data_IF_099644499941
#
_entry.id   IF_099644499941
#
_cell.length_a   1.000
_cell.length_b   1.000
_cell.length_c   1.000
_cell.angle_alpha   90.00
_cell.angle_beta   90.00
_cell.angle_gamma   90.00
#
_symmetry.space_group_name_H-M   'P 1'
#
loop_
_entity.id
_entity.type
_entity.pdbx_description
1 polymer ?
#
# COMPACT_ATOMS: atom_id res chain seq x y z
N UNK A 1 3.52 -26.49 -29.32
CA UNK A 1 2.45 -27.50 -28.78
C UNK A 1 2.65 -27.15 -27.14
N UNK A 2 3.91 -27.88 -26.48
CA UNK A 2 3.79 -27.44 -24.86
C UNK A 2 3.87 -26.56 -24.42
N UNK A 3 4.26 -25.27 -25.09
CA UNK A 3 4.44 -23.95 -24.67
C UNK A 3 2.41 -23.35 -24.01
N UNK A 4 2.03 -23.97 -25.25
CA UNK A 4 0.72 -23.45 -25.18
C UNK A 4 -0.08 -24.34 -24.14
N UNK A 5 -0.04 -25.72 -24.10
CA UNK A 5 -0.79 -26.38 -23.10
C UNK A 5 -0.42 -26.00 -21.74
N UNK A 6 1.31 -25.29 -21.24
CA UNK A 6 1.37 -24.98 -20.26
C UNK A 6 1.33 -23.85 -19.59
N UNK A 7 0.30 -22.41 -20.51
CA UNK A 7 0.09 -21.70 -20.63
C UNK A 7 -1.57 -21.82 -19.94
N UNK A 8 -2.02 -22.46 -20.42
CA UNK A 8 -3.86 -23.15 -20.30
C UNK A 8 -3.71 -23.72 -18.90
N UNK A 9 -2.81 -24.56 -18.62
CA UNK A 9 -3.11 -25.02 -17.04
C UNK A 9 -2.80 -24.01 -16.13
N UNK A 10 -1.44 -22.98 -16.36
CA UNK A 10 -1.69 -21.82 -15.27
C UNK A 10 -2.45 -20.78 -15.22
N UNK A 11 -3.18 -21.02 -16.11
CA UNK A 11 -4.56 -19.92 -16.37
C UNK A 11 -5.66 -20.47 -15.45
N UNK A 12 -5.54 -22.19 -15.48
CA UNK A 12 -6.58 -22.41 -14.76
C UNK A 12 -6.15 -22.79 -13.21
N UNK A 13 -5.15 -22.92 -13.34
CA UNK A 13 -4.64 -23.00 -11.83
C UNK A 13 -4.89 -21.62 -10.91
N UNK A 14 -4.46 -20.41 -11.19
CA UNK A 14 -4.72 -19.35 -11.67
C UNK A 14 -6.77 -18.62 -11.09
N UNK A 15 -7.65 -19.10 -11.67
CA UNK A 15 -9.06 -19.26 -11.77
C UNK A 15 -9.22 -19.99 -10.63
N UNK A 16 -8.16 -20.76 -10.65
CA UNK A 16 -8.81 -21.86 -9.19
C UNK A 16 -8.33 -21.20 -8.21
N UNK A 17 -7.42 -20.67 -7.67
CA UNK A 17 -6.68 -20.31 -6.38
C UNK A 17 -7.07 -18.57 -6.28
N UNK A 18 -7.53 -17.89 -7.47
CA UNK A 18 -8.73 -16.91 -7.12
C UNK A 18 -10.44 -17.40 -6.67
N UNK A 19 -10.68 -18.31 -7.26
CA UNK A 19 -12.01 -18.59 -6.27
C UNK A 19 -12.22 -19.31 -4.97
N UNK A 20 -11.02 -20.02 -4.42
CA UNK A 20 -10.66 -20.32 -3.49
C UNK A 20 -10.55 -19.31 -2.48
N UNK A 21 -9.79 -18.01 -3.05
CA UNK A 21 -9.67 -16.68 -2.38
C UNK A 21 -10.77 -16.26 -2.23
N UNK A 22 -11.53 -15.84 -2.85
CA UNK A 22 -12.65 -15.29 -2.78
C UNK A 22 -14.16 -15.92 -1.82
N UNK A 23 -13.52 -17.48 -2.46
CA UNK A 23 -14.60 -18.34 -1.08
C UNK A 23 -14.22 -17.97 0.22
N UNK A 24 -12.84 -18.18 0.55
CA UNK A 24 -12.22 -17.85 1.75
C UNK A 24 -12.56 -16.35 2.41
N UNK A 25 -12.22 -15.54 2.03
CA UNK A 25 -12.90 -14.35 2.52
C UNK A 25 -14.25 -14.58 2.53
N UNK A 26 -15.37 -14.74 1.40
CA UNK A 26 -16.36 -14.96 2.09
C UNK A 26 -16.87 -15.56 3.84
N UNK A 27 -16.02 -17.05 4.08
CA UNK A 27 -16.30 -17.26 5.58
C UNK A 27 -15.45 -16.43 6.04
N UNK A 28 -14.40 -15.79 5.90
CA UNK A 28 -13.80 -14.98 7.12
C UNK A 28 -14.78 -14.32 7.30
N UNK A 29 -15.78 -13.62 7.40
CA UNK A 29 -16.59 -12.96 7.57
C UNK A 29 -17.55 -13.45 8.77
N UNK A 30 -17.77 -14.57 8.37
CA UNK A 30 -18.57 -15.64 9.13
C UNK A 30 -17.87 -15.91 10.27
N UNK A 31 -16.45 -16.79 10.31
CA UNK A 31 -15.71 -16.92 10.96
C UNK A 31 -15.35 -16.03 12.05
N UNK A 32 -14.85 -14.81 11.60
CA UNK A 32 -15.16 -13.52 12.26
C UNK A 32 -15.89 -13.87 13.67
N UNK A 33 -17.61 -13.87 13.03
CA UNK A 33 -18.15 -13.18 13.51
C UNK A 33 -18.81 -14.21 14.95
N UNK A 34 -18.35 -15.79 14.72
CA UNK A 34 -18.38 -16.46 14.97
C UNK A 34 -16.89 -16.79 16.24
N UNK A 35 -15.85 -16.29 16.01
CA UNK A 35 -14.67 -16.17 17.11
C UNK A 35 -15.05 -15.20 17.72
N UNK A 36 -15.76 -13.58 17.04
CA UNK A 36 -15.96 -12.93 18.60
C UNK A 36 -17.16 -13.31 19.25
N UNK A 37 -17.85 -14.31 18.82
CA UNK A 37 -18.88 -14.79 20.19
C UNK A 37 -18.24 -15.80 21.04
N UNK A 38 -17.30 -16.46 20.47
CA UNK A 38 -16.36 -17.08 21.14
C UNK A 38 -15.79 -16.52 22.45
N UNK A 39 -14.92 -15.62 22.34
CA UNK A 39 -14.45 -14.93 23.02
C UNK A 39 -15.16 -13.90 23.82
N UNK A 40 -16.30 -13.71 23.41
CA UNK A 40 -17.09 -13.50 24.61
C UNK A 40 -17.57 -14.32 25.39
N UNK A 41 -18.05 -15.61 25.20
CA UNK A 41 -18.29 -16.69 25.90
C UNK A 41 -17.06 -17.00 26.64
N UNK A 42 -15.46 -17.07 26.69
CA UNK A 42 -14.84 -17.10 27.14
C UNK A 42 -14.31 -16.33 28.38
N UNK A 43 -14.45 -15.07 27.66
CA UNK A 43 -14.43 -13.83 28.84
C UNK A 43 -15.58 -13.96 29.82
N UNK A 44 -16.80 -14.01 29.44
CA UNK A 44 -17.89 -14.34 30.18
C UNK A 44 -17.31 -15.66 31.20
N UNK A 45 -16.89 -16.70 31.16
CA UNK A 45 -16.79 -17.75 31.65
C UNK A 45 -15.63 -17.56 32.58
N UNK A 46 -14.65 -16.62 32.18
CA UNK A 46 -13.81 -16.29 32.99
C UNK A 46 -13.68 -15.21 33.93
N UNK A 47 -14.73 -14.03 33.93
CA UNK A 47 -15.25 -13.55 34.79
C UNK A 47 -16.40 -13.81 35.54
N UNK A 48 -16.88 -14.66 35.02
CA UNK A 48 -18.02 -15.09 36.10
C UNK A 48 -19.42 -14.08 35.88
N UNK A 49 -19.55 -13.17 34.39
CA UNK A 49 -20.49 -12.79 34.21
C UNK A 49 -22.01 -13.23 33.66
N UNK A 50 -22.77 -12.85 33.97
CA UNK A 50 -24.04 -13.68 32.71
C UNK A 50 -24.33 -13.33 31.71
N UNK A 51 -24.44 -14.37 30.63
CA UNK A 51 -23.97 -14.34 29.71
C UNK A 51 -25.12 -13.18 28.64
N UNK A 52 -24.60 -12.79 27.50
CA UNK A 52 -25.73 -11.69 26.82
C UNK A 52 -26.97 -12.78 26.10
N UNK A 53 -28.29 -12.25 26.17
CA UNK A 53 -29.44 -13.07 25.81
C UNK A 53 -29.23 -14.03 24.56
N UNK A 54 -28.56 -13.20 23.61
CA UNK A 54 -28.47 -13.63 22.37
C UNK A 54 -27.10 -15.13 22.06
N UNK A 55 -26.30 -14.64 22.86
CA UNK A 55 -25.26 -15.78 23.30
C UNK A 55 -25.86 -17.06 23.87
N UNK A 56 -27.43 -17.28 24.81
CA UNK A 56 -27.19 -18.27 25.77
C UNK A 56 -28.10 -19.61 24.80
N UNK A 57 -28.59 -19.18 23.65
CA UNK A 57 -29.32 -19.80 23.04
C UNK A 57 -28.29 -21.08 21.97
N UNK A 58 -27.05 -20.51 21.16
CA UNK A 58 -25.69 -20.88 20.86
C UNK A 58 -24.96 -21.14 21.96
N UNK A 59 -24.66 -21.25 23.13
CA UNK A 59 -23.63 -21.67 23.92
C UNK A 59 -23.27 -22.68 24.37
N UNK A 60 -24.18 -23.76 24.02
CA UNK A 60 -23.81 -25.10 24.22
C UNK A 60 -23.37 -25.60 23.21
N UNK A 61 -23.66 -25.36 22.25
CA UNK A 61 -23.24 -25.88 20.39
C UNK A 61 -21.63 -25.04 20.15
N UNK A 62 -21.52 -23.72 20.97
CA UNK A 62 -20.40 -22.82 20.81
C UNK A 62 -19.56 -23.20 21.97
N UNK A 63 -19.53 -23.68 23.13
CA UNK A 63 -18.99 -24.19 24.71
C UNK A 63 -18.49 -25.47 23.99
N UNK A 64 -19.21 -26.66 22.60
CA UNK A 64 -18.13 -27.80 22.61
C UNK A 64 -17.45 -26.89 21.74
N UNK A 65 -17.98 -26.80 20.65
CA UNK A 65 -16.22 -25.97 19.66
C UNK A 65 -15.44 -25.27 20.47
N UNK A 66 -15.35 -24.33 21.23
CA UNK A 66 -14.44 -23.50 22.02
C UNK A 66 -13.37 -24.58 22.57
N UNK A 67 -14.15 -26.07 22.99
CA UNK A 67 -12.91 -26.50 23.92
C UNK A 67 -11.91 -27.36 22.51
N UNK A 68 -12.27 -27.22 21.39
CA UNK A 68 -11.41 -27.37 20.06
C UNK A 68 -10.31 -26.41 19.61
N UNK A 69 -10.51 -25.14 19.66
CA UNK A 69 -10.66 -24.26 19.11
C UNK A 69 -9.42 -23.44 20.71
N UNK A 70 -9.29 -24.02 21.61
CA UNK A 70 -8.75 -23.06 22.86
C UNK A 70 -7.14 -22.33 22.38
N UNK A 71 -6.66 -23.19 21.76
CA UNK A 71 -5.29 -22.78 21.12
C UNK A 71 -4.92 -22.05 19.97
N UNK A 72 -6.55 -21.19 19.04
CA UNK A 72 -6.69 -20.59 17.96
C UNK A 72 -6.63 -19.21 18.27
N UNK A 73 -5.60 -18.70 17.57
CA UNK A 73 -4.91 -17.28 17.74
C UNK A 73 -5.86 -16.68 16.38
N UNK A 74 -6.53 -15.24 16.56
CA UNK A 74 -7.40 -14.24 16.18
C UNK A 74 -7.32 -14.92 14.56
N UNK A 75 -8.58 -15.14 14.10
CA UNK A 75 -8.09 -15.51 12.72
C UNK A 75 -7.72 -14.76 11.72
N UNK A 76 -6.81 -14.86 10.95
CA UNK A 76 -6.03 -14.48 9.82
C UNK A 76 -6.93 -13.41 8.46
N UNK A 77 -6.67 -12.17 8.96
CA UNK A 77 -7.72 -11.81 7.64
C UNK A 77 -7.10 -12.13 6.36
N UNK A 78 -8.27 -11.86 5.63
CA UNK A 78 -7.85 -11.94 3.54
C UNK A 78 -6.29 -10.76 3.45
N UNK A 79 -6.18 -10.04 4.45
CA UNK A 79 -5.56 -8.50 3.93
C UNK A 79 -4.35 -9.40 4.05
N UNK A 80 -4.17 -10.12 5.38
CA UNK A 80 -2.85 -10.65 5.59
C UNK A 80 -1.86 -11.80 4.92
N UNK A 81 -2.99 -12.66 4.15
CA UNK A 81 -3.22 -14.05 2.90
C UNK A 81 -2.64 -13.31 1.79
N UNK A 82 -2.80 -11.77 1.50
CA UNK A 82 -2.03 -11.31 -0.21
C UNK A 82 -0.86 -11.14 0.12
N UNK A 83 -0.17 -11.02 1.36
CA UNK A 83 1.57 -10.61 1.22
C UNK A 83 1.75 -11.70 2.31
N UNK A 84 1.30 -12.82 2.79
CA UNK A 84 2.12 -13.92 3.36
C UNK A 84 3.27 -14.04 3.10
N UNK A 85 3.76 -14.08 1.60
CA UNK A 85 5.15 -14.23 1.10
C UNK A 85 5.98 -13.24 1.61
N UNK A 86 5.46 -12.22 2.05
CA UNK A 86 6.70 -11.20 2.34
C UNK A 86 7.24 -11.68 2.88
N UNK A 87 8.83 -11.21 2.65
CA UNK A 87 9.72 -11.87 3.78
C UNK A 87 10.74 -12.86 3.05
N UNK A 88 9.87 -13.26 2.60
CA UNK A 88 10.00 -15.02 2.47
C UNK A 88 11.12 -15.22 1.01
N UNK A 89 10.60 -14.25 0.19
CA UNK A 89 11.02 -14.07 -1.67
C UNK A 89 11.20 -12.29 -1.71
N UNK A 90 12.07 -11.71 -2.09
CA UNK A 90 12.10 -10.75 -2.50
C UNK A 90 11.20 -10.00 -3.69
N UNK A 91 10.55 -9.14 -3.73
CA UNK A 91 9.95 -8.49 -4.48
C UNK A 91 10.52 -8.07 -5.95
N UNK A 92 9.69 -8.45 -6.88
CA UNK A 92 10.52 -8.18 -8.12
C UNK A 92 9.36 -7.33 -8.90
N UNK A 93 9.69 -5.90 -9.23
CA UNK A 93 8.89 -5.29 -9.38
C UNK A 93 9.30 -5.00 -10.74
N UNK A 94 8.00 -4.72 -11.77
CA UNK A 94 8.43 -4.29 -13.29
C UNK A 94 7.67 -2.72 -13.17
N UNK A 95 8.53 -1.57 -13.58
CA UNK A 95 7.67 -0.44 -13.85
C UNK A 95 7.81 0.01 -15.00
N UNK A 96 6.35 0.07 -15.97
CA UNK A 96 6.15 0.71 -17.04
C UNK A 96 5.21 2.18 -17.39
N UNK A 97 5.45 2.67 -18.09
CA UNK A 97 4.72 3.74 -18.22
C UNK A 97 3.00 3.48 -19.23
N UNK A 98 2.66 5.01 -19.44
CA UNK A 98 1.70 4.60 -20.57
C UNK A 98 1.87 4.87 -21.89
N UNK A 99 1.25 4.49 -23.16
CA UNK A 99 1.17 3.92 -24.27
C UNK A 99 2.18 4.65 -25.09
N UNK A 100 2.00 6.37 -24.93
CA UNK A 100 3.01 6.65 -25.60
C UNK A 100 4.06 7.58 -24.55
N UNK A 101 5.22 7.59 -23.67
CA UNK A 101 5.26 8.41 -23.11
C UNK A 101 6.17 9.69 -23.55
N UNK A 102 6.54 10.73 -22.94
CA UNK A 102 7.29 11.92 -23.02
C UNK A 102 8.69 11.68 -22.67
N UNK A 103 9.45 12.72 -23.29
CA UNK A 103 10.77 12.45 -22.61
C UNK A 103 11.08 12.47 -20.99
N UNK A 104 10.41 13.43 -20.28
CA UNK A 104 10.28 13.54 -18.78
C UNK A 104 9.70 12.46 -18.39
N UNK A 105 8.95 11.85 -18.97
CA UNK A 105 7.78 10.45 -18.29
C UNK A 105 9.12 9.38 -18.26
N UNK A 106 9.59 9.10 -19.39
CA UNK A 106 11.20 8.18 -19.45
C UNK A 106 12.10 8.68 -18.63
N UNK A 107 12.21 9.72 -18.21
CA UNK A 107 13.77 10.14 -17.10
C UNK A 107 12.74 10.28 -15.70
N UNK A 108 11.26 10.02 -15.28
CA UNK A 108 10.52 9.82 -14.37
C UNK A 108 10.67 8.11 -14.21
N UNK A 109 10.12 7.47 -14.60
CA UNK A 109 10.33 5.98 -14.83
C UNK A 109 11.57 5.63 -14.60
N UNK A 110 12.86 5.89 -15.14
CA UNK A 110 14.14 6.04 -14.61
C UNK A 110 14.82 5.92 -13.42
N UNK A 111 13.66 7.39 -12.69
CA UNK A 111 13.81 7.35 -11.62
C UNK A 111 13.48 6.55 -10.24
N UNK A 112 11.96 6.61 -11.08
CA UNK A 112 10.92 5.13 -10.00
C UNK A 112 12.08 3.91 -9.65
N UNK A 113 12.58 3.61 -10.81
CA UNK A 113 13.17 2.19 -11.09
C UNK A 113 14.38 2.02 -9.64
N UNK A 114 15.22 3.43 -10.15
CA UNK A 114 16.09 3.74 -8.72
C UNK A 114 15.91 3.75 -7.09
N UNK A 115 14.63 4.06 -7.74
CA UNK A 115 14.16 4.17 -5.98
C UNK A 115 13.38 2.75 -5.56
N UNK A 116 12.98 1.83 -6.10
CA UNK A 116 12.64 0.26 -5.89
C UNK A 116 13.47 -0.54 -6.20
N UNK A 117 14.94 -1.30 -5.46
CA UNK A 117 15.36 -2.15 -5.42
C UNK A 117 14.77 -3.38 -6.68
N UNK A 118 15.34 -3.95 -7.01
CA UNK A 118 14.75 -5.09 -7.75
C UNK A 118 13.87 -4.59 -9.05
N UNK A 119 13.97 -3.12 -9.07
CA UNK A 119 12.87 -3.16 -10.27
C UNK A 119 13.53 -3.13 -11.44
N UNK A 120 12.56 -3.38 -12.67
CA UNK A 120 13.03 -4.03 -14.15
C UNK A 120 12.02 -2.47 -14.76
N UNK A 121 12.53 -1.55 -15.58
CA UNK A 121 11.52 -1.04 -16.28
C UNK A 121 11.16 -1.68 -17.97
N UNK A 122 10.28 -2.12 -18.16
CA UNK A 122 9.76 -2.09 -19.49
C UNK A 122 9.06 -0.90 -20.74
N UNK A 123 9.15 -1.10 -21.53
CA UNK A 123 9.08 0.16 -22.45
C UNK A 123 8.01 -0.08 -22.76
N UNK A 124 6.58 0.17 -22.77
CA UNK A 124 5.10 0.04 -23.37
C UNK A 124 5.21 -0.22 -24.68
N UNK A 125 5.43 0.70 -25.55
CA UNK A 125 5.07 0.02 -27.14
C UNK A 125 3.52 0.23 -27.20
N UNK A 126 3.73 -1.27 -27.70
CA UNK A 126 1.59 -1.67 -28.39
C UNK A 126 1.66 -2.62 -27.35
N UNK A 127 2.15 -2.83 -26.37
CA UNK A 127 1.60 -3.62 -25.14
C UNK A 127 0.07 -3.51 -24.39
N UNK A 128 -0.73 -4.41 -25.02
CA UNK A 128 -1.88 -4.47 -24.11
C UNK A 128 -2.20 -5.08 -22.53
N UNK A 129 -2.71 -4.04 -21.92
CA UNK A 129 -2.47 -4.15 -20.17
C UNK A 129 -2.53 -5.86 -19.72
N UNK A 130 -3.32 -6.37 -20.37
CA UNK A 130 -3.84 -8.05 -20.12
C UNK A 130 -2.79 -8.82 -20.81
N UNK A 131 -2.34 -8.48 -21.84
CA UNK A 131 -0.75 -8.97 -22.10
C UNK A 131 0.26 -8.58 -21.46
N UNK A 132 0.45 -7.61 -20.74
CA UNK A 132 1.41 -7.64 -19.90
C UNK A 132 1.40 -7.93 -18.46
N UNK A 133 0.01 -7.90 -17.84
CA UNK A 133 -0.40 -8.73 -16.69
C UNK A 133 -0.04 -10.57 -17.03
N UNK A 134 -0.43 -10.84 -18.00
CA UNK A 134 -0.21 -12.38 -18.51
C UNK A 134 1.21 -12.41 -18.37
N UNK A 135 2.09 -11.84 -18.74
CA UNK A 135 3.49 -11.37 -18.83
C UNK A 135 4.02 -11.54 -17.53
N UNK A 136 3.70 -10.71 -16.33
CA UNK A 136 4.10 -10.35 -15.64
C UNK A 136 4.23 -12.07 -14.59
N UNK A 137 2.90 -12.61 -14.97
CA UNK A 137 2.44 -13.79 -13.93
C UNK A 137 3.15 -14.67 -14.40
N UNK A 138 3.68 -14.82 -15.67
CA UNK A 138 4.46 -16.06 -16.00
C UNK A 138 6.16 -15.73 -15.76
N UNK A 139 6.44 -14.75 -15.40
CA UNK A 139 7.68 -14.28 -14.45
C UNK A 139 7.50 -14.06 -13.13
N UNK A 140 6.71 -14.76 -12.43
CA UNK A 140 6.74 -14.58 -10.96
C UNK A 140 6.62 -12.88 -10.64
N UNK A 141 6.43 -11.95 -11.58
CA UNK A 141 6.65 -10.87 -10.82
C UNK A 141 5.26 -10.44 -9.62
N UNK A 142 6.30 -10.04 -8.92
CA UNK A 142 5.25 -9.37 -7.60
C UNK A 142 4.23 -8.38 -8.04
N UNK A 143 4.73 -7.16 -8.37
CA UNK A 143 4.48 -5.94 -8.60
C UNK A 143 4.33 -5.29 -9.91
N UNK A 144 3.25 -4.50 -10.38
CA UNK A 144 2.97 -3.88 -11.05
C UNK A 144 3.26 -2.51 -11.17
N UNK A 145 4.30 -1.50 -11.76
CA UNK A 145 4.25 -0.09 -11.50
C UNK A 145 3.75 0.49 -12.69
N UNK A 146 2.65 0.76 -13.03
CA UNK A 146 1.99 1.84 -13.79
C UNK A 146 2.42 3.44 -13.69
N UNK A 147 2.84 4.17 -14.69
CA UNK A 147 3.33 5.87 -14.64
C UNK A 147 2.40 6.23 -15.46
N UNK A 148 1.30 6.98 -15.09
CA UNK A 148 0.87 8.15 -16.57
C UNK A 148 1.40 9.55 -16.47
N UNK A 149 1.25 10.44 -16.87
CA UNK A 149 1.28 12.17 -16.85
C UNK A 149 0.52 12.66 -18.00
N UNK A 150 0.48 14.12 -17.23
CA UNK A 150 -0.15 15.22 -18.46
C UNK A 150 0.71 16.02 -18.78
N UNK A 151 0.97 16.19 -19.92
CA UNK A 151 1.76 17.05 -21.02
C UNK A 151 2.94 17.17 -20.41
N UNK A 152 4.10 15.92 -20.20
CA UNK A 152 4.89 16.26 -19.64
C UNK A 152 5.49 15.67 -18.15
N UNK A 153 4.43 16.02 -17.39
CA UNK A 153 4.32 16.11 -15.95
C UNK A 153 3.83 14.84 -15.54
N UNK A 154 4.45 13.96 -14.48
CA UNK A 154 3.75 13.05 -14.16
C UNK A 154 2.96 13.34 -13.11
N UNK A 155 1.65 12.24 -13.18
CA UNK A 155 0.26 12.84 -12.67
C UNK A 155 -0.79 11.51 -12.17
N UNK A 156 -0.31 10.54 -12.19
CA UNK A 156 -0.97 9.64 -11.75
C UNK A 156 0.20 8.48 -11.61
N UNK A 157 0.02 7.66 -10.55
CA UNK A 157 0.88 5.91 -10.15
C UNK A 157 -0.02 4.59 -9.99
N UNK A 158 0.28 3.95 -10.39
CA UNK A 158 -1.04 2.59 -10.07
C UNK A 158 0.04 1.81 -9.84
N UNK A 159 -0.14 0.74 -9.07
CA UNK A 159 0.11 -0.02 -8.07
C UNK A 159 -0.18 -1.06 -7.67
N UNK A 160 -0.04 -2.20 -9.04
CA UNK A 160 -0.72 -3.42 -8.43
C UNK A 160 -0.43 -5.10 -8.37
N UNK A 161 -0.42 -5.78 -7.71
CA UNK A 161 0.26 -6.98 -6.10
C UNK A 161 -0.17 -7.95 -7.56
N UNK A 162 0.40 -8.47 -7.68
CA UNK A 162 0.36 -10.04 -8.34
C UNK A 162 0.62 -11.18 -7.53
N UNK A 163 -0.28 -12.05 -7.65
CA UNK A 163 -1.06 -12.93 -8.71
C UNK A 163 -2.59 -12.59 -8.76
N UNK A 164 -3.08 -12.36 -7.48
CA UNK A 164 -4.46 -11.77 -7.59
C UNK A 164 -4.41 -10.37 -6.33
N UNK A 165 -3.36 -9.97 -5.74
CA UNK A 165 -3.56 -8.56 -4.72
C UNK A 165 -4.31 -7.39 -5.55
N UNK A 166 -4.29 -6.42 -4.44
CA UNK A 166 -4.81 -5.23 -4.32
C UNK A 166 -4.46 -4.41 -5.79
N UNK A 167 -4.88 -3.33 -6.37
CA UNK A 167 -4.28 -2.42 -7.25
C UNK A 167 -4.65 -0.92 -6.29
N UNK A 168 -4.27 -0.66 -5.68
CA UNK A 168 -3.86 0.85 -5.64
C UNK A 168 -3.64 1.94 -6.76
N UNK A 169 -4.84 3.05 -6.75
CA UNK A 169 -4.15 4.20 -7.62
C UNK A 169 -4.37 5.10 -7.09
N UNK A 170 -2.98 5.80 -7.15
CA UNK A 170 -2.05 7.34 -6.74
C UNK A 170 -2.59 8.24 -7.61
N UNK A 171 -2.82 9.65 -7.27
CA UNK A 171 -2.93 10.67 -8.05
C UNK A 171 -1.38 11.22 -7.46
N UNK A 172 -0.40 11.88 -8.21
CA UNK A 172 0.67 12.45 -8.37
C UNK A 172 0.91 14.29 -8.46
N UNK A 173 1.56 14.89 -7.06
CA UNK A 173 1.22 16.06 -7.33
C UNK A 173 2.80 16.42 -7.10
N UNK A 174 3.25 17.45 -6.80
CA UNK A 174 4.38 18.31 -6.67
C UNK A 174 5.73 17.50 -7.19
N UNK A 175 5.62 16.68 -7.83
CA UNK A 175 6.67 16.11 -8.91
C UNK A 175 8.15 16.54 -8.99
N UNK A 176 8.93 16.51 -8.41
CA UNK A 176 10.31 17.31 -8.71
C UNK A 176 10.90 16.06 -9.38
N UNK A 177 11.79 16.08 -10.28
CA UNK A 177 12.31 14.88 -11.17
C UNK A 177 13.59 15.50 -10.21
N UNK A 178 14.15 14.04 -10.21
CA UNK A 178 15.73 14.54 -9.76
C UNK A 178 16.43 14.78 -10.48
N UNK A 179 16.24 14.67 -11.99
CA UNK A 179 16.67 15.21 -13.28
C UNK A 179 17.08 16.91 -13.08
N UNK A 180 16.08 17.65 -12.78
CA UNK A 180 15.99 18.90 -12.62
C UNK A 180 16.19 19.49 -11.46
N UNK A 181 17.08 18.26 -10.38
CA UNK A 181 18.22 19.08 -9.79
C UNK A 181 19.04 19.44 -10.14
N UNK A 182 20.06 20.30 -9.48
CA UNK A 182 21.72 20.57 -9.41
C UNK A 182 22.62 19.82 -9.46
N UNK A 183 22.34 18.71 -8.26
CA UNK A 183 22.72 17.99 -7.65
C UNK A 183 23.07 16.59 -8.35
N UNK A 184 22.56 16.20 -9.33
CA UNK A 184 21.88 15.41 -10.25
C UNK A 184 23.56 14.64 -10.84
N UNK A 185 24.59 15.66 -11.66
CA UNK A 185 25.21 15.53 -12.00
C UNK A 185 26.18 15.12 -11.19
N UNK A 186 26.55 15.09 -9.76
CA UNK A 186 27.50 14.98 -8.84
C UNK A 186 27.48 13.69 -8.03
N UNK A 187 25.94 13.29 -7.91
CA UNK A 187 25.45 11.87 -7.15
C UNK A 187 25.28 10.47 -7.93
N UNK A 188 25.79 9.69 -8.33
CA UNK A 188 25.18 8.43 -7.91
C UNK A 188 24.26 7.81 -6.55
N UNK A 189 23.05 7.60 -7.74
CA UNK A 189 22.10 6.69 -6.61
C UNK A 189 22.58 5.33 -5.81
N UNK A 190 22.55 5.12 -4.70
CA UNK A 190 22.93 3.69 -4.09
C UNK A 190 21.81 3.18 -4.26
N UNK A 191 22.10 2.09 -4.73
CA UNK A 191 20.98 0.49 -4.72
C UNK A 191 20.88 -0.01 -3.68
N UNK A 192 21.30 0.15 -2.81
CA UNK A 192 20.85 -0.43 -1.49
C UNK A 192 19.65 -0.57 -0.61
N UNK A 193 19.10 -1.62 -0.31
CA UNK A 193 18.23 -1.86 0.37
C UNK A 193 17.72 -1.01 1.19
N UNK A 194 17.06 0.76 1.18
CA UNK A 194 16.54 1.57 1.61
C UNK A 194 15.46 1.15 3.42
N UNK A 195 15.91 2.09 4.51
CA UNK A 195 15.38 1.80 5.55
C UNK A 195 13.80 2.43 5.22
N UNK A 196 12.21 2.39 5.54
CA UNK A 196 11.32 2.66 5.26
C UNK A 196 11.20 3.61 6.88
N UNK A 197 10.45 4.93 6.74
CA UNK A 197 9.92 5.79 7.71
C UNK A 197 8.46 5.86 7.40
N UNK A 198 7.29 5.21 7.84
CA UNK A 198 5.74 5.16 7.70
C UNK A 198 5.37 6.50 9.09
N UNK A 199 5.09 7.72 8.44
CA UNK A 199 4.42 8.49 9.33
C UNK A 199 3.12 8.94 9.27
N UNK A 200 2.26 8.77 10.36
CA UNK A 200 0.84 9.36 10.57
C UNK A 200 -0.34 8.25 9.74
N UNK A 201 0.58 6.69 9.48
CA UNK A 201 -0.36 5.85 9.66
C UNK A 201 -1.11 4.99 10.16
N UNK A 202 -2.41 5.61 10.74
CA UNK A 202 -2.60 5.25 12.06
C UNK A 202 -4.33 4.62 11.46
N UNK A 203 -4.87 4.76 10.88
CA UNK A 203 -6.52 4.25 10.09
C UNK A 203 -6.17 3.14 9.71
N UNK A 204 -7.18 2.11 9.77
CA UNK A 204 -7.41 0.74 9.03
C UNK A 204 -6.42 0.72 7.80
N UNK A 205 -7.36 1.85 7.22
CA UNK A 205 -6.77 2.14 5.60
C UNK A 205 -5.51 2.75 5.18
N UNK A 206 -4.95 3.27 6.21
CA UNK A 206 -4.06 3.83 6.53
C UNK A 206 -2.41 2.96 6.86
N UNK A 207 -3.06 1.64 7.35
CA UNK A 207 -1.89 0.60 7.62
C UNK A 207 -2.33 -0.26 5.96
N UNK A 208 -3.37 -0.50 5.38
CA UNK A 208 -3.46 -1.34 4.08
C UNK A 208 -2.50 -0.60 3.27
N UNK A 209 -2.77 0.80 3.08
CA UNK A 209 -1.98 1.70 2.28
C UNK A 209 -0.31 1.31 2.53
N UNK A 210 -0.43 1.36 3.72
CA UNK A 210 1.02 1.63 3.83
C UNK A 210 1.89 0.04 3.85
N UNK A 211 0.79 -1.05 4.07
CA UNK A 211 1.14 -2.58 3.28
C UNK A 211 1.71 -2.59 2.07
N UNK A 212 0.63 -2.10 1.54
CA UNK A 212 0.66 -2.24 0.20
C UNK A 212 2.12 -1.27 -0.22
N UNK A 213 2.66 -0.30 0.27
CA UNK A 213 4.10 0.68 0.25
C UNK A 213 4.84 -0.09 0.97
N UNK A 214 5.14 -0.75 1.69
CA UNK A 214 6.17 -1.51 2.25
C UNK A 214 6.56 -2.66 1.39
N UNK A 215 5.44 -3.61 1.04
CA UNK A 215 5.99 -4.67 0.56
C UNK A 215 6.20 -4.80 -0.85
N UNK A 216 6.97 -3.37 -1.37
CA UNK A 216 7.15 -3.15 -2.56
C UNK A 216 9.04 -2.95 -2.41
N UNK A 217 9.35 -3.32 -1.04
CA UNK A 217 10.67 -3.05 -0.82
C UNK A 217 10.93 -4.40 -0.21
N UNK A 218 12.50 -4.42 -0.36
CA UNK A 218 12.89 -5.83 -0.05
C UNK A 218 13.40 -5.64 1.73
N UNK A 219 13.80 -6.72 2.33
CA UNK A 219 14.26 -6.30 3.68
C UNK A 219 15.71 -5.71 4.25
N UNK A 220 15.75 -4.54 4.46
CA UNK A 220 17.26 -4.11 4.60
C UNK A 220 17.94 -4.24 5.64
N UNK A 221 18.74 -3.87 5.50
CA UNK A 221 20.17 -4.60 6.52
C UNK A 221 20.31 -3.27 6.97
N UNK A 222 20.74 -3.87 8.70
CA UNK A 222 20.86 -2.88 9.75
C UNK A 222 22.07 -1.24 9.28
N UNK A 223 23.01 -1.58 8.39
CA UNK A 223 24.09 -0.97 8.13
C UNK A 223 23.73 -0.08 6.78
N UNK A 224 22.42 -0.20 6.56
CA UNK A 224 21.74 0.82 5.40
C UNK A 224 21.79 2.64 5.64
N UNK A 225 22.40 3.27 4.59
CA UNK A 225 22.52 4.69 4.79
C UNK A 225 21.68 4.88 4.09
N UNK A 226 20.50 4.63 3.64
CA UNK A 226 19.36 4.97 2.75
C UNK A 226 18.14 4.57 3.20
N UNK A 227 17.63 5.63 3.23
CA UNK A 227 15.92 5.84 4.14
C UNK A 227 15.10 6.41 3.32
N UNK A 228 14.01 6.12 3.01
CA UNK A 228 12.91 6.65 2.24
C UNK A 228 11.58 6.42 3.26
N UNK A 229 11.12 8.08 3.74
CA UNK A 229 10.18 8.68 3.86
C UNK A 229 8.96 8.85 3.45
N UNK A 230 7.96 8.29 4.23
CA UNK A 230 6.55 8.57 3.31
C UNK A 230 5.66 8.89 5.01
N UNK A 231 5.57 10.32 4.37
CA UNK A 231 4.63 11.15 5.71
C UNK A 231 2.98 11.44 5.47
N UNK A 232 2.80 11.11 5.85
CA UNK A 232 1.19 11.64 5.83
C UNK A 232 0.53 12.47 6.43
N UNK A 233 0.78 13.78 5.51
CA UNK A 233 -0.27 14.73 6.02
C UNK A 233 -1.60 15.11 5.27
N UNK A 234 -2.79 15.38 5.95
CA UNK A 234 -4.07 15.68 4.94
C UNK A 234 -4.64 14.74 4.24
N UNK A 235 -3.96 13.43 4.59
CA UNK A 235 -4.26 12.21 3.37
C UNK A 235 -3.55 12.33 2.36
N UNK A 236 -2.25 13.39 2.10
CA UNK A 236 -1.42 13.69 1.16
C UNK A 236 -0.05 12.97 1.63
N UNK A 237 0.30 12.16 0.91
CA UNK A 237 1.56 11.37 1.35
C UNK A 237 2.81 11.69 0.45
N UNK A 238 3.82 12.74 1.44
CA UNK A 238 4.86 13.17 1.24
C UNK A 238 5.62 11.86 0.58
N UNK A 239 6.54 11.94 -0.28
CA UNK A 239 7.48 11.03 -0.41
C UNK A 239 8.79 11.69 -0.81
N UNK A 240 9.81 11.24 0.20
CA UNK A 240 11.06 11.90 0.29
C UNK A 240 12.03 10.57 0.34
N UNK A 241 13.49 11.19 -0.65
CA UNK A 241 14.26 10.01 -0.29
C UNK A 241 15.56 10.54 0.18
N UNK A 242 15.92 9.93 1.16
CA UNK A 242 17.34 10.60 1.60
C UNK A 242 18.55 9.90 1.83
N UNK A 243 19.65 9.77 2.09
CA UNK A 243 21.16 9.41 2.17
C UNK A 243 21.59 9.78 3.35
N UNK A 244 21.93 8.82 4.31
CA UNK A 244 22.21 10.08 6.20
C UNK A 244 23.15 9.50 5.97
N UNK A 245 24.16 10.09 6.85
CA UNK A 245 25.63 10.29 7.74
C UNK A 245 25.55 10.45 8.96
N UNK A 246 25.81 9.45 9.94
CA UNK A 246 25.68 9.36 11.40
C UNK A 246 26.74 10.13 11.91
N UNK A 247 26.76 10.90 11.99
CA UNK A 247 28.17 11.77 13.23
C UNK A 247 27.75 11.77 14.70
N UNK A 248 29.06 11.26 15.40
CA UNK A 248 28.49 11.00 16.48
C UNK A 248 27.51 11.86 17.57
N UNK A 249 27.38 12.92 17.33
CA UNK A 249 26.13 14.34 17.54
C UNK A 249 25.20 14.39 17.01
N UNK A 250 24.96 13.84 15.43
CA UNK A 250 24.04 14.98 14.85
C UNK A 250 24.24 13.57 13.07
N UNK A 251 22.86 13.63 12.62
CA UNK A 251 22.72 12.90 11.87
C UNK A 251 22.36 14.30 10.42
N UNK A 252 23.62 13.79 9.46
CA UNK A 252 23.27 14.58 8.51
C UNK A 252 22.74 14.07 6.96
N UNK A 253 21.87 15.03 6.75
CA UNK A 253 20.63 14.04 5.89
C UNK A 253 20.81 14.47 3.82
N UNK A 254 21.02 14.12 3.34
CA UNK A 254 21.40 14.31 1.36
C UNK A 254 20.27 13.83 1.13
N UNK A 255 19.59 14.76 0.50
CA UNK A 255 18.46 14.39 -0.99
C UNK A 255 18.67 14.31 -1.92
N UNK A 256 18.26 12.88 -2.40
CA UNK A 256 18.90 12.09 -3.72
C UNK A 256 17.83 11.61 -4.86
N UNK A 257 16.59 11.19 -4.43
CA UNK A 257 15.74 10.78 -5.03
C UNK A 257 14.83 12.46 -5.46
N UNK A 258 13.56 11.92 -6.38
CA UNK A 258 12.44 12.59 -6.84
C UNK A 258 11.56 12.83 -5.36
N UNK A 259 11.01 14.62 -5.66
CA UNK A 259 9.88 14.74 -4.27
C UNK A 259 8.74 14.53 -5.04
N UNK A 260 7.75 14.03 -4.39
CA UNK A 260 5.97 14.02 -4.91
C UNK A 260 5.64 13.69 -3.49
N UNK A 261 3.89 14.34 -4.07
CA UNK A 261 3.11 13.92 -2.93
C UNK A 261 1.79 13.33 -3.99
N UNK A 262 1.51 11.75 -3.38
CA UNK A 262 0.73 10.99 -3.93
C UNK A 262 -0.71 11.22 -2.74
N UNK A 263 -1.39 11.03 -3.50
CA UNK A 263 -3.15 10.80 -2.88
C UNK A 263 -3.59 9.56 -3.46
N UNK A 264 -3.65 8.72 -2.37
CA UNK A 264 -4.67 7.71 -3.25
C UNK A 264 -5.67 8.23 -3.36
N UNK A 265 -6.55 7.52 -4.22
CA UNK A 265 -8.04 8.30 -4.39
C UNK A 265 -9.34 6.57 -4.93
N UNK A 266 -8.41 5.49 -4.86
CA UNK A 266 -8.88 3.92 -5.25
C UNK A 266 -8.28 2.52 -4.98
N UNK A 267 -9.08 2.05 -4.37
CA UNK A 267 -8.60 0.53 -4.02
C UNK A 267 -9.19 -0.39 -4.85
N UNK A 268 -8.95 -1.37 -4.99
CA UNK A 268 -9.58 -2.36 -6.10
C UNK A 268 -9.13 -3.99 -5.68
N UNK A 269 -9.69 -4.82 -4.98
CA UNK A 269 -8.99 -6.17 -5.00
C UNK A 269 -9.32 -6.85 -6.05
N UNK A 270 -7.89 -6.62 -6.80
CA UNK A 270 -7.88 -7.55 -8.32
C UNK A 270 -6.88 -6.65 -8.76
N UNK A 271 -6.39 -7.18 -9.99
CA UNK A 271 -5.19 -6.94 -10.82
C UNK A 271 -5.42 -6.13 -11.57
N UNK A 272 -4.62 -5.36 -11.90
CA UNK A 272 -5.32 -3.91 -13.24
C UNK A 272 -5.95 -4.33 -14.70
N UNK A 273 -6.04 -5.47 -14.89
CA UNK A 273 -6.83 -5.99 -16.02
C UNK A 273 -8.21 -6.17 -15.65
N UNK A 274 -8.52 -6.42 -14.49
CA UNK A 274 -9.67 -6.50 -13.58
C UNK A 274 -10.82 -5.22 -13.22
N UNK A 275 -11.13 -4.64 -14.53
CA UNK A 275 -12.07 -3.58 -14.52
C UNK A 275 -13.22 -3.46 -13.18
N UNK A 276 -14.21 -5.19 -13.38
CA UNK A 276 -14.82 -5.30 -12.77
C UNK A 276 -14.56 -6.07 -11.38
N UNK A 277 -13.65 -5.95 -10.57
CA UNK A 277 -12.94 -6.03 -9.51
C UNK A 277 -13.42 -5.19 -8.44
N UNK A 278 -14.01 -5.71 -6.99
CA UNK A 278 -14.76 -5.14 -6.25
C UNK A 278 -13.76 -3.85 -5.76
N UNK A 279 -14.34 -3.10 -5.60
CA UNK A 279 -13.82 -1.66 -5.04
C UNK A 279 -14.29 -1.66 -3.03
N UNK A 280 -12.65 -1.48 -2.75
CA UNK A 280 -12.53 -1.89 -1.41
C UNK A 280 -12.73 -0.68 -0.61
N UNK A 281 -11.88 0.59 -1.50
CA UNK A 281 -12.67 1.93 -1.07
C UNK A 281 -12.31 2.37 -2.65
N UNK A 282 -12.93 3.76 -2.12
CA UNK A 282 -13.46 5.17 -3.31
C UNK A 282 -12.76 6.49 -2.08
N UNK A 283 -12.14 7.41 -3.01
CA UNK A 283 -12.31 8.32 -2.63
C UNK A 283 -13.36 9.63 -2.74
N UNK A 284 -14.71 9.89 -1.80
CA UNK A 284 -15.83 10.36 -1.92
C UNK A 284 -15.76 11.90 -2.33
N UNK A 285 -15.20 12.12 -3.34
CA UNK A 285 -14.91 13.94 -3.74
C UNK A 285 -16.13 14.75 -3.59
N UNK A 286 -17.39 14.13 -3.67
CA UNK A 286 -18.49 15.12 -3.74
C UNK A 286 -19.42 14.82 -2.38
N UNK A 287 -19.20 13.98 -1.26
CA UNK A 287 -19.75 14.33 -0.35
C UNK A 287 -19.60 15.87 0.29
N UNK A 288 -20.89 16.04 1.65
CA UNK A 288 -21.15 16.72 2.31
C UNK A 288 -19.61 17.06 3.47
N UNK A 289 -19.16 15.74 3.47
CA UNK A 289 -17.96 15.96 5.00
C UNK A 289 -16.54 15.52 4.04
N UNK A 290 -16.69 15.06 3.02
CA UNK A 290 -14.69 15.07 2.15
C UNK A 290 -14.16 15.75 2.82
N UNK A 291 -14.02 16.72 2.83
CA UNK A 291 -12.83 18.01 3.23
C UNK A 291 -12.28 17.87 4.45
N UNK A 292 -13.60 17.27 5.61
CA UNK A 292 -13.21 17.31 6.70
C UNK A 292 -12.61 15.94 7.24
N UNK A 293 -12.93 14.77 6.58
CA UNK A 293 -12.13 13.59 6.99
C UNK A 293 -10.85 13.38 6.63
N UNK A 294 -10.14 13.02 7.25
CA UNK A 294 -8.77 12.56 6.98
C UNK A 294 -8.89 10.67 7.15
N UNK A 295 -8.81 10.43 5.86
CA UNK A 295 -8.96 8.66 6.45
C UNK A 295 -7.74 7.58 6.16
N UNK A 296 -6.07 8.28 6.30
CA UNK A 296 -5.68 7.76 6.23
C UNK A 296 -4.73 8.14 7.50
N UNK A 297 -4.89 9.03 8.41
CA UNK A 297 -4.96 9.35 9.98
C UNK A 297 -5.97 8.66 10.60
N UNK A 298 -5.66 8.51 11.87
CA UNK A 298 -7.41 8.05 12.80
C UNK A 298 -7.50 8.94 13.18
N UNK A 299 -9.23 9.35 13.48
CA UNK A 299 -9.36 10.35 13.85
C UNK A 299 -9.64 10.77 15.37
N UNK A 300 -8.25 11.53 15.37
CA UNK A 300 -7.78 11.98 16.48
C UNK A 300 -6.73 13.05 16.63
N UNK A 301 -6.40 14.03 15.45
CA UNK A 301 -6.13 14.98 15.95
C UNK A 301 -5.98 16.13 14.28
N UNK A 302 -7.45 16.73 14.82
CA UNK A 302 -7.31 17.34 13.72
C UNK A 302 -6.67 18.36 14.38
N UNK A 303 -5.49 18.73 13.85
CA UNK A 303 -4.67 19.81 14.17
C UNK A 303 -5.39 21.31 13.07
N UNK A 304 -6.20 21.86 13.87
CA UNK A 304 -6.69 23.15 13.15
C UNK A 304 -5.71 24.07 12.66
N UNK A 305 -5.40 24.07 11.41
CA UNK A 305 -4.16 25.05 11.03
C UNK A 305 -3.67 26.17 11.46
N UNK A 306 -2.84 26.31 12.12
CA UNK A 306 -1.75 27.27 13.09
C UNK A 306 -1.93 28.16 11.93
N UNK A 307 -3.09 29.32 12.30
CA UNK A 307 -2.88 30.25 11.34
C UNK A 307 -2.09 31.31 12.49
N UNK A 308 -0.99 31.54 11.36
CA UNK A 308 -0.17 32.41 11.92
C UNK A 308 -0.66 33.92 11.81
N UNK A 309 -1.53 34.53 12.31
CA UNK A 309 -1.95 35.66 12.44
C UNK A 309 -1.45 35.79 13.52
N UNK A 310 -0.94 36.58 14.31
CA UNK A 310 -0.68 37.37 15.62
C UNK A 310 -2.01 38.56 15.76
N UNK A 311 -2.86 38.11 16.86
CA UNK A 311 -3.64 39.40 17.21
C UNK A 311 -3.22 40.84 17.04
N UNK A 312 -3.83 41.75 16.82
CA UNK A 312 -3.52 43.33 16.52
C UNK A 312 -2.90 43.41 17.88
N UNK A 313 -1.86 43.88 18.30
CA UNK A 313 -2.23 44.81 19.77
C UNK A 313 -3.26 45.88 20.50
N UNK A 314 -3.78 45.32 21.41
CA UNK A 314 -4.62 46.60 22.03
C UNK A 314 -3.89 47.70 22.62
N UNK A 315 -4.18 48.64 21.83
CA UNK A 315 -4.33 49.81 21.91
C UNK A 315 -4.76 50.26 23.65
N UNK A 316 -3.64 50.46 24.07
CA UNK A 316 -4.19 51.16 25.68
C UNK A 316 -4.53 52.67 25.58
N UNK A 317 -6.15 53.14 25.67
CA UNK A 317 -5.91 54.52 25.95
C UNK A 317 -5.40 54.83 27.00
N UNK A 318 -5.00 55.77 27.31
CA UNK A 318 -4.59 56.56 28.32
C UNK A 318 -5.92 57.03 29.10
#
# INVERSE_FOLDING_TARGET
MRQIQTSQTQLRRQIRERRQYVYAKSLEAQERQTYERKQQLKDALATGKPLPTELKKDAKALGQELAFDEAQVDPTSHIDNEYTRAGIQDPKIVITTSRDPSSKLLQFAKETRLVFPNSHRINRGNYVIKELAEACRANDVTDLIILHEHRGNPDAMIVSHFPHGPTVFFTLNNVALRHDIATYKESTVSEQYPHLIFENFTSKLGERIRDVLRYLFPVPKEDSKRVMTFANEDDFISFRHHVFVKIPRQVQLAEVGPRFEMKPYEIRQGTIEQTEAEREWVLAHYSRTAKKRSMLSGSGSYSAPRNSRQPPAKKIKR
#
